data_IF_776414358977
#
_entry.id   IF_776414358977
#
_cell.length_a   1.000
_cell.length_b   1.000
_cell.length_c   1.000
_cell.angle_alpha   90.00
_cell.angle_beta   90.00
_cell.angle_gamma   90.00
#
_symmetry.space_group_name_H-M   'P 1'
#
loop_
_entity.id
_entity.type
_entity.pdbx_description
1 polymer ?
#
# COMPACT_ATOMS: atom_id res chain seq x y z
N UNK A 1 -22.60 -45.32 -25.49
CA UNK A 1 -21.04 -45.74 -24.59
C UNK A 1 -20.63 -44.30 -24.68
N UNK A 2 -20.06 -43.94 -26.32
CA UNK A 2 -19.59 -42.83 -26.83
C UNK A 2 -19.62 -41.83 -26.45
N UNK A 3 -20.83 -41.68 -26.48
CA UNK A 3 -21.77 -39.83 -26.41
C UNK A 3 -21.47 -39.57 -24.79
N UNK A 4 -21.31 -40.40 -23.55
CA UNK A 4 -21.55 -40.29 -22.49
C UNK A 4 -19.77 -40.08 -22.27
N UNK A 5 -18.74 -40.75 -22.86
CA UNK A 5 -17.93 -40.24 -22.18
C UNK A 5 -17.58 -38.85 -23.08
N UNK A 6 -17.76 -38.04 -24.40
CA UNK A 6 -17.55 -37.10 -24.60
C UNK A 6 -17.75 -35.75 -23.62
N UNK A 7 -19.03 -36.10 -23.58
CA UNK A 7 -19.85 -35.34 -21.80
C UNK A 7 -18.65 -35.00 -20.93
N UNK A 8 -18.50 -36.31 -20.76
CA UNK A 8 -17.62 -36.40 -19.32
C UNK A 8 -16.17 -35.12 -19.45
N UNK A 9 -15.63 -35.54 -20.39
CA UNK A 9 -14.14 -35.18 -21.21
C UNK A 9 -14.46 -33.75 -21.10
N UNK A 10 -15.62 -33.44 -21.73
CA UNK A 10 -15.84 -32.27 -22.23
C UNK A 10 -16.25 -31.11 -20.92
N UNK A 11 -17.00 -31.96 -19.93
CA UNK A 11 -17.18 -31.44 -18.81
C UNK A 11 -15.70 -31.03 -17.68
N UNK A 12 -14.80 -31.85 -18.12
CA UNK A 12 -13.41 -32.12 -16.61
C UNK A 12 -12.78 -30.81 -18.03
N UNK A 13 -12.76 -30.51 -19.04
CA UNK A 13 -11.82 -29.48 -19.90
C UNK A 13 -12.36 -28.03 -19.47
N UNK A 14 -13.92 -28.04 -19.05
CA UNK A 14 -14.34 -26.96 -18.52
C UNK A 14 -14.27 -26.73 -17.32
N UNK A 15 -14.17 -27.61 -16.47
CA UNK A 15 -13.34 -27.28 -15.20
C UNK A 15 -12.18 -26.87 -14.83
N UNK A 16 -11.28 -27.51 -16.07
CA UNK A 16 -9.74 -26.96 -15.53
C UNK A 16 -9.91 -25.80 -16.05
N UNK A 17 -10.34 -25.25 -17.47
CA UNK A 17 -10.36 -23.66 -17.70
C UNK A 17 -10.77 -22.84 -16.28
N UNK A 18 -11.82 -23.06 -16.06
CA UNK A 18 -12.68 -22.24 -15.11
C UNK A 18 -12.09 -22.51 -13.71
N UNK A 19 -11.07 -23.15 -13.37
CA UNK A 19 -10.31 -23.07 -12.18
C UNK A 19 -9.53 -22.17 -12.51
N UNK A 20 -8.69 -21.59 -13.12
CA UNK A 20 -7.47 -20.45 -13.22
C UNK A 20 -8.04 -19.07 -13.43
N UNK A 21 -9.52 -19.05 -13.41
CA UNK A 21 -10.27 -17.75 -13.14
C UNK A 21 -10.98 -17.50 -11.98
N UNK A 22 -10.80 -18.60 -11.77
CA UNK A 22 -11.51 -18.39 -9.78
C UNK A 22 -10.25 -18.08 -9.28
N UNK A 23 -9.00 -18.30 -9.14
CA UNK A 23 -7.89 -17.98 -8.76
C UNK A 23 -7.13 -16.80 -8.70
N UNK A 24 -8.07 -16.00 -9.68
CA UNK A 24 -7.53 -14.46 -10.04
C UNK A 24 -8.20 -13.64 -9.41
N UNK A 25 -9.55 -14.19 -8.40
CA UNK A 25 -10.30 -13.02 -7.55
C UNK A 25 -10.45 -13.09 -6.36
N UNK A 26 -9.23 -13.10 -5.46
CA UNK A 26 -9.01 -12.37 -4.54
C UNK A 26 -8.51 -11.37 -4.18
N UNK A 27 -9.12 -10.62 -4.85
CA UNK A 27 -9.09 -8.91 -4.01
C UNK A 27 -10.14 -8.99 -3.15
N UNK A 28 -9.86 -8.87 -2.30
CA UNK A 28 -10.46 -8.28 -0.68
C UNK A 28 -11.48 -7.14 -1.15
N UNK A 29 -12.81 -7.42 -0.98
CA UNK A 29 -13.77 -6.04 -1.53
C UNK A 29 -13.60 -5.09 -0.04
N UNK A 30 -12.63 -4.47 -0.16
CA UNK A 30 -12.31 -3.22 0.95
C UNK A 30 -13.54 -2.72 0.68
N UNK A 31 -14.62 -2.68 0.16
CA UNK A 31 -15.85 -1.99 0.37
C UNK A 31 -15.89 -0.35 0.25
N UNK A 32 -17.01 0.19 0.23
CA UNK A 32 -17.04 1.63 -0.40
C UNK A 32 -17.82 2.40 0.53
N UNK A 33 -16.60 3.72 0.81
CA UNK A 33 -17.22 4.84 1.69
C UNK A 33 -17.30 5.45 0.96
N UNK A 34 -18.58 6.04 0.87
CA UNK A 34 -19.40 7.53 0.24
C UNK A 34 -19.48 8.68 0.62
N UNK A 35 -18.22 9.74 0.13
CA UNK A 35 -18.09 11.26 1.38
C UNK A 35 -18.88 12.38 0.20
N UNK A 36 -19.94 12.65 0.81
CA UNK A 36 -20.59 13.77 0.13
C UNK A 36 -20.45 15.06 1.12
N UNK A 37 -19.54 16.15 -0.31
CA UNK A 37 -19.80 17.80 0.75
C UNK A 37 -20.83 18.36 0.09
N UNK A 38 -20.55 19.32 0.77
CA UNK A 38 -21.65 20.60 -0.10
C UNK A 38 -20.87 21.81 -0.57
N UNK A 39 -19.75 21.84 -0.21
CA UNK A 39 -19.39 23.39 -1.19
C UNK A 39 -17.67 23.28 -1.13
N UNK A 40 -16.54 23.41 -2.25
CA UNK A 40 -15.72 23.30 -2.39
C UNK A 40 -15.35 24.71 -2.42
N UNK A 41 -14.41 25.53 -1.51
CA UNK A 41 -14.10 26.56 -2.06
C UNK A 41 -13.01 26.65 -2.54
N UNK A 42 -12.41 27.35 -3.45
CA UNK A 42 -11.16 28.03 -4.06
C UNK A 42 -10.62 28.59 -2.98
N UNK A 43 -10.81 29.48 -2.06
CA UNK A 43 -9.81 29.78 -1.19
C UNK A 43 -10.23 29.85 0.17
N UNK A 44 -10.05 29.22 1.13
CA UNK A 44 -10.52 29.08 2.29
C UNK A 44 -10.39 27.88 3.41
N UNK A 45 -10.67 27.71 4.61
CA UNK A 45 -10.13 27.10 5.69
C UNK A 45 -10.94 25.75 5.14
N UNK A 46 -12.44 25.41 4.11
CA UNK A 46 -13.47 24.89 4.31
C UNK A 46 -12.61 23.75 3.36
N UNK A 47 -11.52 23.60 2.63
CA UNK A 47 -10.75 22.74 1.85
C UNK A 47 -10.21 21.86 2.67
N UNK A 48 -9.28 22.38 4.02
CA UNK A 48 -8.98 21.58 5.15
C UNK A 48 -9.75 20.50 5.60
N UNK A 49 -10.62 20.76 5.76
CA UNK A 49 -12.03 19.66 6.14
C UNK A 49 -12.02 18.87 5.72
N UNK A 50 -12.41 18.80 4.40
CA UNK A 50 -12.58 17.77 3.52
C UNK A 50 -11.08 16.88 3.20
N UNK A 51 -10.12 17.61 3.60
CA UNK A 51 -8.84 17.24 3.40
C UNK A 51 -8.53 16.22 4.81
N UNK A 52 -8.96 16.83 5.87
CA UNK A 52 -8.69 15.43 7.22
C UNK A 52 -9.44 14.35 7.20
N UNK A 53 -11.12 15.09 6.51
CA UNK A 53 -12.10 13.81 6.53
C UNK A 53 -11.53 12.79 5.69
N UNK A 54 -10.69 13.01 4.31
CA UNK A 54 -10.02 12.16 3.40
C UNK A 54 -9.45 11.18 4.47
N UNK A 55 -8.44 12.15 4.41
CA UNK A 55 -6.92 11.51 4.96
C UNK A 55 -7.57 10.11 6.43
N UNK A 56 -8.15 10.69 7.47
CA UNK A 56 -8.76 10.01 8.02
C UNK A 56 -9.78 8.67 8.14
N UNK A 57 -10.65 9.18 6.64
CA UNK A 57 -11.46 8.18 5.79
C UNK A 57 -10.58 6.98 5.27
N UNK A 58 -9.50 7.60 4.60
CA UNK A 58 -8.23 6.72 4.34
C UNK A 58 -7.64 5.38 5.10
N UNK A 59 -7.86 5.60 6.35
CA UNK A 59 -7.40 4.57 7.56
C UNK A 59 -8.11 3.65 8.10
N UNK A 60 -9.78 3.87 7.17
CA UNK A 60 -9.91 2.70 7.70
C UNK A 60 -9.90 1.43 6.56
N UNK A 61 -9.39 1.79 5.43
CA UNK A 61 -8.70 0.57 4.72
C UNK A 61 -9.65 0.60 3.01
N UNK A 62 -10.97 1.14 3.19
CA UNK A 62 -12.21 2.02 2.15
C UNK A 62 -11.85 2.20 1.05
N UNK A 63 -11.94 1.39 -0.09
CA UNK A 63 -12.04 2.53 -1.03
C UNK A 63 -13.25 4.23 -0.54
N UNK A 64 -12.84 5.15 -0.99
CA UNK A 64 -13.23 6.58 -0.89
C UNK A 64 -13.95 6.84 -2.44
N UNK A 65 -15.00 7.15 -2.49
CA UNK A 65 -15.92 7.56 -3.52
C UNK A 65 -16.14 9.60 -2.92
N UNK A 66 -15.81 10.21 -3.55
CA UNK A 66 -15.98 11.78 -3.06
C UNK A 66 -17.28 12.10 -4.49
N UNK A 67 -18.34 12.85 -3.95
CA UNK A 67 -19.49 13.20 -4.54
C UNK A 67 -19.80 14.67 -4.14
N UNK A 68 -20.20 15.38 -4.56
CA UNK A 68 -20.40 16.46 -4.12
C UNK A 68 -22.20 16.98 -3.92
N UNK A 69 -22.83 17.04 -3.54
CA UNK A 69 -24.43 17.52 -2.94
C UNK A 69 -25.12 17.48 -3.94
N UNK A 70 -25.11 18.07 -5.54
CA UNK A 70 -25.91 17.90 -6.44
C UNK A 70 -25.25 16.53 -7.38
N UNK A 71 -24.30 16.18 -6.89
CA UNK A 71 -24.16 15.32 -8.09
C UNK A 71 -24.23 13.60 -7.67
N UNK A 72 -24.34 13.47 -6.37
CA UNK A 72 -24.66 12.17 -6.03
C UNK A 72 -26.23 11.48 -5.95
N UNK A 73 -26.01 10.09 -6.33
CA UNK A 73 -27.59 9.60 -6.44
C UNK A 73 -28.10 8.34 -5.31
N UNK A 74 -29.40 8.40 -5.72
CA UNK A 74 -30.25 7.11 -4.54
C UNK A 74 -29.11 5.28 -4.79
N UNK A 75 -28.61 5.34 -6.00
CA UNK A 75 -27.90 4.13 -6.44
C UNK A 75 -26.39 4.32 -5.47
N UNK A 76 -26.01 5.24 -5.32
CA UNK A 76 -24.76 5.76 -4.53
C UNK A 76 -24.88 5.65 -3.32
N UNK A 77 -25.80 6.08 -2.79
CA UNK A 77 -26.06 5.53 -1.35
C UNK A 77 -26.77 4.39 -1.08
N UNK A 78 -27.35 3.67 -1.91
CA UNK A 78 -26.96 1.60 -1.84
C UNK A 78 -26.29 1.31 -1.90
N UNK A 79 -25.12 1.36 -2.44
CA UNK A 79 -23.95 0.68 -2.90
C UNK A 79 -22.74 1.20 -1.72
N UNK A 80 -22.96 1.84 -1.39
CA UNK A 80 -21.95 2.56 -0.02
C UNK A 80 -22.15 1.59 0.60
N UNK A 81 -21.50 1.44 1.35
CA UNK A 81 -21.13 0.58 3.25
C UNK A 81 -21.01 1.00 4.05
N UNK A 82 -20.40 2.55 3.76
CA UNK A 82 -20.57 3.85 4.67
C UNK A 82 -20.77 5.01 3.88
N UNK A 83 -21.24 5.61 4.55
CA UNK A 83 -21.58 6.93 4.28
C UNK A 83 -21.06 8.63 5.08
N UNK A 84 -20.64 9.63 4.46
CA UNK A 84 -20.26 10.48 5.66
C UNK A 84 -20.27 11.65 4.47
N UNK A 85 -21.21 12.87 5.36
CA UNK A 85 -21.34 13.83 4.82
C UNK A 85 -20.75 14.85 5.52
N UNK A 86 -20.45 16.11 5.18
CA UNK A 86 -19.90 16.63 5.34
C UNK A 86 -20.09 18.53 4.63
N UNK A 87 -21.09 19.03 5.70
CA UNK A 87 -21.80 19.95 5.31
C UNK A 87 -20.80 21.29 6.18
N UNK A 88 -20.82 22.23 5.44
CA UNK A 88 -20.22 23.37 5.73
C UNK A 88 -21.39 24.44 5.93
N UNK A 89 -22.26 24.62 5.23
CA UNK A 89 -23.05 25.62 5.33
C UNK A 89 -24.75 25.09 5.89
N UNK A 90 -25.88 26.26 6.26
CA UNK A 90 -26.95 25.49 6.78
C UNK A 90 -27.65 25.48 5.73
N UNK A 91 -28.44 24.76 5.28
CA UNK A 91 -29.46 24.48 4.08
C UNK A 91 -29.12 24.10 3.22
N UNK A 92 -27.47 23.72 2.72
CA UNK A 92 -27.11 23.09 2.25
C UNK A 92 -27.55 21.84 1.07
N UNK A 93 -28.34 20.94 1.48
CA UNK A 93 -29.06 20.01 1.25
C UNK A 93 -30.42 20.51 1.42
N UNK A 94 -31.18 19.93 0.43
CA UNK A 94 -32.69 19.68 0.12
C UNK A 94 -33.29 19.30 1.21
N UNK A 95 -34.29 19.35 1.85
CA UNK A 95 -35.23 18.14 3.25
C UNK A 95 -35.08 16.89 1.97
N UNK A 96 -36.04 16.87 1.01
CA UNK A 96 -35.55 15.25 0.35
C UNK A 96 -34.18 14.54 0.52
N UNK A 97 -33.17 15.48 -0.03
CA UNK A 97 -31.87 14.34 0.29
C UNK A 97 -31.43 14.20 1.95
N UNK A 98 -32.21 15.07 2.82
CA UNK A 98 -31.70 15.01 4.18
C UNK A 98 -32.36 13.82 4.53
N UNK A 99 -33.95 13.52 4.31
CA UNK A 99 -34.60 12.37 4.46
C UNK A 99 -34.06 10.82 3.91
N UNK A 100 -33.51 11.05 2.78
CA UNK A 100 -33.22 10.41 2.03
C UNK A 100 -31.76 9.30 2.73
N UNK A 101 -30.82 10.45 3.06
CA UNK A 101 -29.58 10.00 3.78
C UNK A 101 -30.17 9.51 5.17
N UNK A 102 -31.32 9.83 6.07
CA UNK A 102 -31.52 9.86 7.55
C UNK A 102 -32.26 8.34 7.24
N UNK A 103 -32.80 7.85 6.40
CA UNK A 103 -33.41 6.41 5.55
C UNK A 103 -32.28 5.69 5.80
N UNK A 104 -31.39 6.14 6.22
CA UNK A 104 -29.60 4.85 6.15
C UNK A 104 -29.06 5.66 7.07
N UNK A 105 -29.32 5.98 8.37
CA UNK A 105 -28.57 6.40 9.52
C UNK A 105 -27.83 5.51 9.89
N UNK A 106 -28.34 4.29 9.87
CA UNK A 106 -27.04 2.96 10.32
C UNK A 106 -25.86 3.08 9.79
N UNK A 107 -25.36 3.56 8.75
CA UNK A 107 -24.54 4.12 7.76
C UNK A 107 -23.78 5.32 7.75
N UNK A 108 -24.60 6.32 8.24
CA UNK A 108 -24.47 7.68 8.05
C UNK A 108 -23.93 7.91 8.98
N UNK A 109 -22.61 9.25 9.21
CA UNK A 109 -22.14 9.78 9.71
C UNK A 109 -22.06 11.61 8.99
N UNK A 110 -22.69 12.21 9.76
CA UNK A 110 -23.02 13.88 9.25
C UNK A 110 -22.16 14.63 10.02
N UNK A 111 -21.32 15.79 9.64
CA UNK A 111 -20.26 15.98 9.92
C UNK A 111 -20.06 17.54 9.79
N UNK A 112 -20.67 18.41 10.59
CA UNK A 112 -20.91 19.86 10.37
C UNK A 112 -22.43 20.47 10.56
N UNK A 113 -22.67 20.77 9.70
CA UNK A 113 -24.08 22.17 9.77
C UNK A 113 -24.97 21.22 9.67
N UNK A 114 -26.45 20.83 10.62
CA UNK A 114 -27.22 20.14 10.41
C UNK A 114 -28.33 20.86 11.31
N UNK A 115 -29.39 21.41 10.96
CA UNK A 115 -30.49 21.79 11.49
C UNK A 115 -31.73 20.66 12.30
N UNK A 116 -31.25 19.41 12.21
CA UNK A 116 -32.14 18.47 12.16
C UNK A 116 -31.74 17.51 13.34
N UNK A 117 -30.88 17.42 13.69
CA UNK A 117 -29.90 16.14 14.75
C UNK A 117 -28.83 16.68 15.91
N UNK A 118 -28.71 15.82 17.26
CA UNK A 118 -28.36 15.88 18.23
C UNK A 118 -26.82 15.64 17.65
N UNK A 119 -26.49 14.37 17.01
CA UNK A 119 -25.67 13.59 16.81
C UNK A 119 -24.34 13.93 15.73
N UNK A 120 -24.38 15.26 15.57
CA UNK A 120 -23.61 15.94 14.28
C UNK A 120 -21.79 16.17 15.07
N UNK A 121 -21.01 16.50 13.94
CA UNK A 121 -19.59 16.31 14.68
C UNK A 121 -19.43 17.72 14.08
N UNK A 122 -19.08 18.36 15.16
CA UNK A 122 -18.94 20.04 14.44
C UNK A 122 -17.25 20.45 14.21
N UNK A 123 -17.54 21.78 12.77
CA UNK A 123 -17.00 21.55 11.67
C UNK A 123 -15.79 22.53 12.66
N UNK A 124 -15.37 22.65 13.32
CA UNK A 124 -14.15 23.33 13.77
C UNK A 124 -12.49 22.43 13.97
N UNK A 125 -12.45 22.00 12.69
CA UNK A 125 -11.50 20.77 12.82
C UNK A 125 -9.55 22.21 13.60
N UNK A 126 -9.65 23.24 13.77
CA UNK A 126 -8.73 23.99 14.23
C UNK A 126 -8.55 23.77 15.65
N UNK A 127 -9.69 23.40 16.28
CA UNK A 127 -9.74 22.76 17.70
C UNK A 127 -9.74 21.54 17.66
N UNK A 128 -8.33 20.86 18.26
CA UNK A 128 -7.58 19.59 18.13
C UNK A 128 -8.82 18.20 18.38
N UNK A 129 -9.96 18.70 19.88
CA UNK A 129 -10.98 18.25 20.57
C UNK A 129 -11.96 17.82 19.42
N UNK A 130 -12.26 18.88 18.26
CA UNK A 130 -13.84 18.50 17.60
C UNK A 130 -12.96 17.62 15.70
N UNK A 131 -11.39 17.30 16.09
CA UNK A 131 -10.49 16.82 15.01
C UNK A 131 -10.18 15.19 15.29
N UNK A 132 -10.36 15.06 16.90
CA UNK A 132 -10.28 14.14 17.54
C UNK A 132 -11.64 13.12 17.75
N UNK A 133 -12.65 13.96 18.01
CA UNK A 133 -14.20 13.68 17.85
C UNK A 133 -14.30 12.96 16.94
N UNK A 134 -13.85 13.73 15.89
CA UNK A 134 -14.52 13.13 14.04
C UNK A 134 -13.74 11.62 13.97
N UNK A 135 -12.79 11.30 14.63
CA UNK A 135 -11.56 10.92 14.24
C UNK A 135 -12.24 9.69 14.54
N UNK A 136 -12.63 9.79 15.97
CA UNK A 136 -13.58 8.56 16.82
C UNK A 136 -14.62 8.04 16.21
N UNK A 137 -15.13 9.08 16.23
CA UNK A 137 -16.77 8.70 15.20
C UNK A 137 -16.62 7.69 13.70
N UNK A 138 -15.48 8.48 13.00
CA UNK A 138 -15.27 8.00 11.61
C UNK A 138 -14.79 6.25 12.10
N UNK A 139 -14.22 6.08 12.88
CA UNK A 139 -13.13 4.86 13.07
C UNK A 139 -14.18 3.94 14.07
N UNK A 140 -15.16 4.36 14.58
CA UNK A 140 -16.50 3.52 15.80
C UNK A 140 -17.12 3.47 14.47
N UNK A 141 -17.62 4.14 13.82
CA UNK A 141 -18.47 3.87 12.73
C UNK A 141 -18.06 2.85 11.30
N UNK A 142 -17.09 3.17 11.06
CA UNK A 142 -16.82 2.52 9.56
C UNK A 142 -15.58 1.82 9.29
N UNK A 143 -14.72 1.38 10.60
CA UNK A 143 -13.53 0.53 11.08
C UNK A 143 -13.63 -0.39 11.79
N UNK A 144 -13.40 -1.39 11.18
CA UNK A 144 -14.20 -2.51 12.00
C UNK A 144 -12.96 -3.15 13.14
N UNK A 145 -11.62 -2.91 12.66
CA UNK A 145 -10.43 -3.17 13.10
C UNK A 145 -10.11 -2.22 14.65
N UNK A 146 -9.86 -2.72 15.57
CA UNK A 146 -9.99 -2.38 17.14
C UNK A 146 -9.52 -0.96 17.03
N UNK A 147 -9.49 0.18 18.13
CA UNK A 147 -8.58 0.94 18.36
C UNK A 147 -7.48 0.97 18.84
N UNK A 148 -6.85 0.62 17.44
CA UNK A 148 -5.54 0.50 17.93
C UNK A 148 -4.74 1.96 18.00
N UNK A 149 -3.45 1.76 19.32
CA UNK A 149 -2.83 2.80 19.47
C UNK A 149 -2.55 3.53 17.94
N UNK A 150 -1.97 4.57 17.70
CA UNK A 150 -1.26 4.99 16.43
C UNK A 150 -0.21 4.91 16.72
N UNK A 151 0.77 4.69 15.78
CA UNK A 151 2.14 4.17 15.40
C UNK A 151 2.95 5.23 14.93
N UNK A 152 4.16 5.44 15.35
CA UNK A 152 5.46 6.41 14.81
C UNK A 152 6.30 6.10 13.97
N UNK A 153 6.59 6.26 12.97
CA UNK A 153 7.70 5.05 11.90
C UNK A 153 8.53 6.75 12.05
N UNK A 154 9.81 6.04 11.89
CA UNK A 154 10.84 6.89 11.54
C UNK A 154 11.40 6.88 10.33
N UNK A 155 11.51 7.85 9.52
CA UNK A 155 11.71 7.54 7.97
C UNK A 155 12.81 8.55 7.22
N UNK A 156 13.95 7.88 7.17
CA UNK A 156 14.92 8.55 6.30
C UNK A 156 15.08 8.39 4.87
N UNK A 157 14.27 10.36 4.75
CA UNK A 157 13.49 10.57 3.54
C UNK A 157 14.50 10.97 2.40
N UNK A 158 13.41 11.55 0.97
CA UNK A 158 14.76 11.67 0.18
C UNK A 158 15.76 11.47 -0.24
N UNK A 159 16.05 9.60 0.00
CA UNK A 159 17.58 9.42 -0.32
C UNK A 159 17.17 9.35 -1.82
N UNK A 160 18.49 9.65 -2.52
CA UNK A 160 18.49 9.58 -4.14
C UNK A 160 20.14 8.92 -4.43
N UNK A 161 20.22 8.48 -5.79
CA UNK A 161 21.79 7.50 -5.91
C UNK A 161 22.70 8.64 -5.98
N UNK A 162 22.78 9.77 -6.23
CA UNK A 162 23.75 10.88 -6.01
C UNK A 162 23.88 11.21 -4.78
N UNK A 163 23.13 10.89 -3.56
CA UNK A 163 23.78 10.99 -2.13
C UNK A 163 25.08 10.79 -1.83
N UNK A 164 25.62 11.36 -0.45
CA UNK A 164 26.37 10.70 0.07
C UNK A 164 26.05 9.19 0.83
N UNK A 165 26.04 8.27 -0.13
CA UNK A 165 25.12 6.70 0.60
C UNK A 165 26.15 6.01 1.54
N UNK A 166 27.68 6.64 2.07
CA UNK A 166 28.03 6.27 3.25
C UNK A 166 28.14 7.44 4.40
N UNK A 167 27.24 8.02 4.08
CA UNK A 167 26.41 8.90 5.18
C UNK A 167 24.95 8.35 5.23
N UNK A 168 24.32 7.84 4.40
CA UNK A 168 23.04 7.03 4.58
C UNK A 168 23.82 5.96 5.24
N UNK A 169 25.07 4.83 5.09
CA UNK A 169 25.40 3.77 6.06
C UNK A 169 25.66 3.83 7.34
N UNK A 170 25.75 4.92 7.48
CA UNK A 170 26.69 5.43 8.96
C UNK A 170 25.16 6.12 9.89
N UNK A 171 23.98 6.43 9.39
CA UNK A 171 22.82 6.73 9.54
C UNK A 171 22.30 5.41 10.40
N UNK A 172 22.45 4.61 8.90
CA UNK A 172 21.70 2.82 9.47
C UNK A 172 22.64 2.04 10.66
N UNK A 173 23.95 2.46 10.41
CA UNK A 173 24.43 2.25 11.75
C UNK A 173 23.87 2.29 12.59
N UNK A 174 23.94 3.84 12.99
CA UNK A 174 23.55 4.51 14.46
C UNK A 174 22.34 4.16 14.89
N UNK A 175 21.27 3.89 14.24
CA UNK A 175 19.92 3.33 14.08
C UNK A 175 19.66 1.92 14.89
N UNK A 176 20.39 1.46 14.13
CA UNK A 176 20.60 -0.10 14.38
C UNK A 176 21.52 -0.77 16.01
N UNK A 177 22.47 0.03 16.29
CA UNK A 177 23.43 0.27 17.22
C UNK A 177 22.47 0.70 18.39
N UNK A 178 20.94 1.59 18.33
CA UNK A 178 20.05 2.14 19.07
C UNK A 178 19.45 1.20 19.10
N UNK A 179 18.47 0.60 18.56
CA UNK A 179 17.33 -0.27 18.30
C UNK A 179 16.19 0.36 17.98
N UNK A 180 16.68 1.35 17.15
CA UNK A 180 15.43 1.74 16.15
C UNK A 180 15.51 1.52 14.99
N UNK A 181 14.01 0.91 14.60
CA UNK A 181 13.91 0.51 12.91
C UNK A 181 13.36 1.79 12.68
N UNK A 182 13.45 1.95 10.70
CA UNK A 182 13.52 3.07 10.55
C UNK A 182 13.02 2.78 9.10
N UNK A 183 12.17 3.07 8.07
CA UNK A 183 11.80 3.41 6.76
C UNK A 183 12.75 4.12 5.87
N UNK A 184 13.24 3.61 4.82
CA UNK A 184 14.27 4.63 4.13
C UNK A 184 12.89 4.40 2.59
N UNK A 185 12.85 5.87 2.37
CA UNK A 185 12.20 6.26 1.11
C UNK A 185 13.28 6.74 0.13
N UNK A 186 13.16 5.68 -0.77
CA UNK A 186 14.50 5.81 -1.94
C UNK A 186 13.73 6.44 -3.03
N UNK A 187 14.56 7.27 -3.50
CA UNK A 187 14.46 7.45 -4.96
C UNK A 187 14.19 6.37 -6.27
N UNK A 188 12.69 6.61 -6.98
CA UNK A 188 12.76 5.81 -8.09
C UNK A 188 13.40 5.75 -9.10
N UNK A 189 14.58 4.98 -9.45
CA UNK A 189 15.28 5.02 -10.57
C UNK A 189 14.67 4.11 -11.89
N UNK A 190 14.23 4.78 -13.44
CA UNK A 190 14.06 4.19 -14.03
C UNK A 190 14.75 4.46 -15.32
N UNK A 191 16.00 4.92 -15.38
CA UNK A 191 16.97 5.44 -16.97
C UNK A 191 18.15 5.16 -16.48
N UNK A 192 19.08 4.57 -16.59
CA UNK A 192 20.92 4.70 -16.79
C UNK A 192 21.12 3.83 -15.16
N UNK A 193 20.09 1.93 -15.83
CA UNK A 193 19.96 1.10 -14.67
C UNK A 193 21.14 0.29 -14.35
N UNK A 194 21.93 0.60 -15.74
CA UNK A 194 23.13 -0.01 -16.03
C UNK A 194 24.29 0.58 -14.95
N UNK A 195 24.57 1.71 -15.06
CA UNK A 195 25.56 2.61 -14.20
C UNK A 195 25.88 2.66 -12.78
N UNK A 196 27.30 2.46 -12.52
CA UNK A 196 27.60 1.92 -11.25
C UNK A 196 27.17 2.79 -10.23
N UNK A 197 26.59 3.68 -10.42
CA UNK A 197 25.69 4.89 -9.28
C UNK A 197 24.58 3.87 -8.85
N UNK A 198 23.82 2.87 -9.91
CA UNK A 198 22.80 2.22 -9.73
C UNK A 198 23.23 1.47 -8.82
N UNK A 199 24.25 0.44 -9.09
CA UNK A 199 24.82 -0.60 -8.16
C UNK A 199 24.72 -0.11 -6.53
N UNK A 200 26.00 0.88 -6.72
CA UNK A 200 26.36 1.47 -5.35
C UNK A 200 24.96 1.72 -4.27
N UNK A 201 24.11 2.40 -5.16
CA UNK A 201 22.73 2.49 -4.58
C UNK A 201 21.81 1.82 -4.14
N UNK A 202 21.97 0.61 -4.23
CA UNK A 202 20.96 -0.31 -4.41
C UNK A 202 21.84 -1.41 -3.45
N UNK A 203 23.19 -1.41 -3.28
CA UNK A 203 24.06 -1.94 -1.94
C UNK A 203 23.83 -1.43 -0.68
N UNK A 204 23.64 0.22 -0.93
CA UNK A 204 23.35 1.08 0.16
C UNK A 204 21.96 0.79 0.98
N UNK A 205 20.75 0.54 0.29
CA UNK A 205 19.38 0.49 0.17
C UNK A 205 19.48 -1.03 0.69
N UNK A 206 20.12 -2.04 0.41
CA UNK A 206 20.50 -3.70 0.57
C UNK A 206 20.84 -3.38 2.35
N UNK A 207 21.98 -2.75 2.44
CA UNK A 207 22.10 -2.75 3.64
C UNK A 207 21.63 -1.77 5.01
N UNK A 208 21.16 -0.82 4.45
CA UNK A 208 19.63 -0.74 5.28
C UNK A 208 18.80 -1.29 5.66
N UNK A 209 17.92 -2.24 4.75
CA UNK A 209 17.46 -3.32 5.06
C UNK A 209 18.09 -4.61 5.79
N UNK A 210 19.70 -4.57 5.98
CA UNK A 210 19.71 -5.63 6.85
C UNK A 210 19.98 -5.20 8.17
N UNK A 211 19.67 -3.99 8.43
CA UNK A 211 19.78 -3.28 9.94
C UNK A 211 18.48 -2.75 10.43
N UNK A 212 17.95 -3.22 10.09
CA UNK A 212 16.68 -3.31 10.30
C UNK A 212 15.53 -2.30 9.66
N UNK A 213 16.13 -1.56 8.33
CA UNK A 213 15.07 -0.41 7.67
C UNK A 213 13.84 -1.48 6.68
N UNK A 214 13.41 -1.08 6.26
CA UNK A 214 12.79 -1.08 4.65
C UNK A 214 12.59 -0.20 3.91
N UNK A 215 12.09 -0.69 2.90
CA UNK A 215 12.14 0.37 1.73
C UNK A 215 10.97 0.68 1.40
N UNK A 216 10.50 2.27 1.36
CA UNK A 216 9.63 2.71 -0.01
C UNK A 216 10.23 3.32 -1.29
N UNK A 217 8.89 2.94 -2.29
CA UNK A 217 9.32 4.35 -2.92
C UNK A 217 8.97 5.12 -2.77
N UNK A 218 10.14 6.35 -3.22
CA UNK A 218 9.71 7.90 -3.25
C UNK A 218 9.03 7.96 -4.84
N UNK A 219 8.58 8.69 -4.88
CA UNK A 219 7.78 9.36 -6.09
C UNK A 219 9.24 9.60 -7.00
N UNK A 220 9.20 9.19 -8.72
CA UNK A 220 10.07 9.29 -9.83
C UNK A 220 9.88 11.16 -9.71
N UNK A 221 10.89 11.36 -9.73
CA UNK A 221 11.79 13.49 -10.28
C UNK A 221 10.74 12.95 -11.89
N UNK A 222 9.51 14.08 -11.91
CA UNK A 222 9.29 14.46 -12.91
C UNK A 222 9.32 15.83 -13.19
N UNK A 223 9.83 16.08 -14.10
CA UNK A 223 10.48 17.36 -15.19
C UNK A 223 9.18 18.36 -15.41
N UNK A 224 8.23 17.51 -15.42
CA UNK A 224 6.89 17.86 -16.27
C UNK A 224 5.30 17.02 -15.50
N UNK A 225 5.03 18.19 -14.85
CA UNK A 225 3.79 17.90 -14.26
C UNK A 225 2.27 17.32 -15.19
N UNK A 226 2.84 17.24 -16.42
CA UNK A 226 2.02 16.90 -17.30
C UNK A 226 1.99 14.99 -17.91
N UNK A 227 2.78 14.62 -17.08
CA UNK A 227 2.90 12.97 -17.19
C UNK A 227 1.45 12.40 -17.21
N UNK A 228 1.54 11.72 -18.08
CA UNK A 228 0.38 10.88 -18.01
C UNK A 228 0.86 9.69 -16.65
N UNK A 229 -0.58 8.91 -16.80
CA UNK A 229 -0.99 8.09 -15.58
C UNK A 229 -0.21 6.76 -16.42
N UNK A 230 -0.08 6.27 -17.69
CA UNK A 230 0.09 5.08 -17.91
C UNK A 230 1.71 5.49 -18.30
N UNK A 231 2.24 6.50 -18.18
CA UNK A 231 3.55 6.63 -18.21
C UNK A 231 4.32 6.81 -17.04
N UNK A 232 3.88 7.14 -15.79
CA UNK A 232 4.04 7.14 -14.28
C UNK A 232 4.56 5.59 -13.89
N UNK A 233 3.04 4.85 -14.46
CA UNK A 233 2.89 3.57 -14.20
C UNK A 233 4.18 2.43 -15.22
N UNK A 234 4.45 3.03 -15.92
CA UNK A 234 5.39 2.07 -16.75
C UNK A 234 7.13 2.43 -15.96
N UNK A 235 6.91 3.86 -15.67
CA UNK A 235 8.29 4.08 -15.33
C UNK A 235 8.74 3.93 -13.85
N UNK A 236 7.48 3.52 -12.89
CA UNK A 236 7.58 2.40 -11.48
C UNK A 236 7.99 1.22 -12.02
N UNK A 237 7.48 0.96 -13.02
CA UNK A 237 7.74 -0.73 -13.57
C UNK A 237 8.55 -0.97 -13.35
N UNK A 238 9.16 -0.19 -14.39
CA UNK A 238 11.14 -0.19 -14.71
C UNK A 238 11.58 -0.07 -13.29
N UNK A 239 11.47 0.94 -12.81
CA UNK A 239 11.85 1.25 -11.31
C UNK A 239 11.75 -0.10 -10.25
N UNK A 240 10.75 -0.72 -9.94
CA UNK A 240 10.34 -2.05 -9.53
C UNK A 240 11.09 -3.17 -9.95
N UNK A 241 10.77 -3.25 -11.26
CA UNK A 241 11.78 -4.65 -11.62
C UNK A 241 13.42 -4.27 -11.42
N UNK A 242 14.48 -3.00 -11.61
CA UNK A 242 15.40 -2.54 -11.46
C UNK A 242 15.76 -3.14 -9.92
N UNK A 243 14.87 -2.20 -8.93
CA UNK A 243 15.25 -2.76 -7.71
C UNK A 243 15.27 -4.12 -7.17
N UNK A 244 14.27 -4.79 -7.59
CA UNK A 244 13.87 -6.67 -7.63
C UNK A 244 15.44 -7.27 -8.29
N UNK A 245 15.76 -6.52 -9.63
CA UNK A 245 17.28 -7.06 -9.91
C UNK A 245 18.57 -7.38 -9.42
N UNK A 246 18.42 -6.04 -8.59
CA UNK A 246 19.27 -5.77 -7.43
C UNK A 246 19.12 -6.62 -5.84
N UNK A 247 18.01 -7.12 -5.60
CA UNK A 247 17.49 -7.10 -4.25
C UNK A 247 17.41 -6.45 -3.16
N UNK A 248 16.71 -5.53 -3.84
CA UNK A 248 16.12 -4.39 -3.03
C UNK A 248 14.59 -4.17 -3.01
N UNK A 249 13.81 -4.54 -2.27
CA UNK A 249 12.36 -5.30 -1.97
C UNK A 249 11.44 -3.73 -1.44
N UNK A 250 10.97 -2.67 -2.20
CA UNK A 250 9.88 -1.43 -1.86
C UNK A 250 8.39 -2.42 -1.50
N UNK A 251 7.68 -1.60 -0.57
CA UNK A 251 6.56 -2.71 0.18
C UNK A 251 5.48 -1.63 0.00
N UNK A 252 5.97 -0.54 -0.28
CA UNK A 252 4.82 1.07 -0.40
C UNK A 252 5.47 2.47 -1.36
N UNK A 253 4.64 3.01 -1.63
CA UNK A 253 4.64 4.34 -1.74
C UNK A 253 4.87 5.50 -0.97
N UNK A 254 5.74 6.53 -1.67
CA UNK A 254 6.17 8.24 -0.31
C UNK A 254 5.08 8.86 -2.22
N UNK A 255 4.01 9.94 -1.36
CA UNK A 255 2.82 10.40 -2.61
C UNK A 255 2.89 11.99 -1.97
N UNK A 256 2.80 12.54 -3.34
CA UNK A 256 2.08 13.99 -2.66
C UNK A 256 0.89 13.95 -2.64
N UNK A 257 -0.05 14.79 -1.44
CA UNK A 257 -1.44 14.04 -1.58
C UNK A 257 -2.46 14.95 -2.22
N UNK A 258 -1.88 15.79 -3.05
CA UNK A 258 -2.57 16.50 -4.24
C UNK A 258 -2.66 14.91 -5.71
N UNK A 259 -2.09 13.78 -5.21
CA UNK A 259 -2.34 12.63 -6.19
C UNK A 259 -4.07 12.07 -5.51
N UNK A 260 -4.14 12.00 -4.37
CA UNK A 260 -5.14 11.54 -3.67
C UNK A 260 -6.44 12.26 -4.38
N UNK A 261 -6.39 13.06 -5.04
CA UNK A 261 -7.36 14.29 -5.83
C UNK A 261 -7.13 14.32 -7.28
N UNK A 262 -6.83 13.52 -7.45
CA UNK A 262 -6.52 13.60 -9.09
C UNK A 262 -7.05 11.94 -10.11
N UNK A 263 -8.40 12.43 -10.92
CA UNK A 263 -9.01 11.55 -11.23
C UNK A 263 -8.15 10.16 -11.98
N UNK A 264 -6.89 11.02 -13.11
CA UNK A 264 -5.86 10.11 -13.64
C UNK A 264 -5.33 9.86 -12.69
N UNK A 265 -5.01 9.46 -11.49
CA UNK A 265 -4.10 8.73 -10.49
C UNK A 265 -4.61 7.49 -9.80
N UNK A 266 -6.16 6.85 -10.40
CA UNK A 266 -6.38 6.03 -9.36
C UNK A 266 -5.95 4.78 -9.64
N UNK A 267 -5.36 4.27 -10.75
CA UNK A 267 -4.80 3.01 -11.27
C UNK A 267 -3.31 3.27 -10.91
N UNK A 268 -2.72 4.13 -10.48
CA UNK A 268 -1.40 4.33 -10.03
C UNK A 268 -1.45 4.17 -9.04
N UNK A 269 -1.99 4.74 -8.09
CA UNK A 269 -2.51 4.48 -6.53
C UNK A 269 -2.69 2.77 -5.53
N UNK A 270 -3.42 2.45 -7.37
CA UNK A 270 -4.18 1.17 -6.81
C UNK A 270 -2.81 0.34 -7.14
N UNK A 271 -2.07 0.30 -7.44
CA UNK A 271 -0.70 -0.78 -7.21
C UNK A 271 0.12 -0.85 -6.25
N UNK A 272 -0.65 -0.44 -5.06
CA UNK A 272 0.22 -0.42 -3.62
C UNK A 272 -0.63 -0.21 -2.51
N UNK A 273 -0.39 -0.57 -1.53
CA UNK A 273 -1.30 -1.22 -0.28
C UNK A 273 -0.57 -0.07 1.11
N UNK A 274 0.23 0.35 0.71
CA UNK A 274 0.89 1.19 1.96
C UNK A 274 1.70 2.27 1.26
N UNK A 275 0.76 3.71 1.92
CA UNK A 275 1.15 4.86 1.33
C UNK A 275 2.22 5.82 2.71
N UNK A 276 2.92 6.77 1.92
CA UNK A 276 3.30 7.49 2.94
C UNK A 276 2.88 8.81 2.55
N UNK A 277 1.85 9.86 2.82
CA UNK A 277 1.25 11.09 2.36
C UNK A 277 2.40 12.46 2.77
N UNK A 278 3.03 12.72 1.89
CA UNK A 278 3.72 14.42 1.40
C UNK A 278 2.61 15.20 1.79
N UNK A 279 2.50 16.22 2.84
CA UNK A 279 1.43 16.69 2.93
C UNK A 279 1.62 18.50 2.15
N UNK A 280 1.36 18.85 0.97
CA UNK A 280 1.61 19.83 0.47
C UNK A 280 0.92 21.08 1.05
N UNK A 281 1.73 22.57 1.66
CA UNK A 281 0.78 23.42 2.21
C UNK A 281 -0.16 24.35 1.36
N UNK A 282 0.19 23.82 -0.16
CA UNK A 282 -0.59 24.23 -1.42
C UNK A 282 -1.49 23.35 -2.41
N UNK A 283 -2.44 22.67 -1.49
CA UNK A 283 -3.36 22.31 -2.49
C UNK A 283 -4.00 23.29 -3.36
N UNK A 284 -3.68 22.83 -4.82
CA UNK A 284 -4.21 23.94 -6.00
C UNK A 284 -5.62 23.73 -6.00
N UNK A 285 -6.54 24.06 -6.99
CA UNK A 285 -8.01 24.14 -7.51
C UNK A 285 -7.98 22.82 -7.98
N UNK A 286 -8.78 21.67 -7.24
CA UNK A 286 -8.67 20.04 -7.47
C UNK A 286 -10.39 20.11 -7.72
N UNK A 287 -10.46 19.51 -9.07
CA UNK A 287 -11.57 19.46 -9.78
C UNK A 287 -12.56 18.02 -9.14
N UNK A 288 -12.80 18.29 -8.60
CA UNK A 288 -13.68 17.16 -7.47
C UNK A 288 -15.00 16.16 -8.06
N UNK A 289 -15.28 16.96 -9.31
CA UNK A 289 -16.48 15.60 -9.89
C UNK A 289 -16.60 14.46 -9.96
N UNK A 290 -16.97 13.58 -8.24
CA UNK A 290 -16.98 12.20 -9.00
C UNK A 290 -15.52 11.33 -9.55
N UNK A 291 -14.93 12.10 -7.64
CA UNK A 291 -13.41 11.31 -7.82
C UNK A 291 -13.60 10.35 -6.69
N UNK A 292 -12.58 9.05 -7.06
CA UNK A 292 -12.35 7.89 -6.25
C UNK A 292 -10.52 7.90 -6.01
N UNK A 293 -10.45 7.57 -4.77
CA UNK A 293 -9.40 7.02 -3.70
C UNK A 293 -9.40 5.57 -3.66
N UNK A 294 -8.40 4.70 -4.06
CA UNK A 294 -8.12 3.60 -3.71
C UNK A 294 -7.92 3.65 -2.28
N UNK A 295 -8.47 2.30 -1.36
CA UNK A 295 -8.37 2.03 0.13
C UNK A 295 -6.57 1.79 0.06
N UNK A 296 -6.10 1.78 0.96
CA UNK A 296 -4.37 1.64 1.72
C UNK A 296 -4.78 0.71 2.92
N UNK A 297 -4.05 -0.86 2.97
CA UNK A 297 -3.91 -1.36 4.36
C UNK A 297 -3.27 0.31 5.33
N UNK A 298 -2.05 0.45 4.84
CA UNK A 298 -1.41 1.41 5.99
C UNK A 298 -1.36 2.85 5.01
N UNK A 299 -1.79 3.85 5.74
CA UNK A 299 -1.75 5.05 5.55
C UNK A 299 -0.97 5.90 6.41
N UNK A 300 0.46 6.43 6.06
CA UNK A 300 1.22 7.16 7.09
C UNK A 300 0.92 8.82 6.99
N UNK A 301 0.87 9.58 7.53
CA UNK A 301 1.08 11.38 7.28
C UNK A 301 2.29 10.77 7.51
N UNK A 302 3.48 12.18 6.73
CA UNK A 302 4.45 12.40 7.02
C UNK A 302 4.74 13.57 8.08
N UNK A 303 4.97 13.71 8.60
CA UNK A 303 4.90 15.18 9.74
C UNK A 303 6.74 15.18 9.59
N UNK A 304 7.02 16.58 9.79
CA UNK A 304 8.50 17.06 9.68
C UNK A 304 8.76 17.18 11.51
N UNK A 305 10.12 16.72 11.83
CA UNK A 305 10.41 16.73 13.71
C UNK A 305 10.25 18.07 14.10
N UNK A 306 9.83 19.15 13.55
CA UNK A 306 10.21 20.24 13.68
C UNK A 306 8.76 20.51 14.45
N UNK A 307 7.31 20.09 13.46
CA UNK A 307 6.36 20.71 14.06
C UNK A 307 5.62 19.72 14.99
N UNK A 308 6.38 19.09 15.82
CA UNK A 308 6.07 17.86 16.86
C UNK A 308 5.72 18.26 17.63
N UNK A 309 4.60 19.14 18.58
CA UNK A 309 3.68 19.25 19.69
C UNK A 309 2.89 18.02 19.75
N UNK A 310 3.84 16.62 20.03
CA UNK A 310 3.68 15.81 20.77
C UNK A 310 2.33 15.91 21.75
N UNK A 311 1.38 15.97 21.70
CA UNK A 311 0.45 15.83 22.86
C UNK A 311 -0.33 14.52 22.34
N UNK A 312 -0.25 13.36 22.95
CA UNK A 312 -1.40 12.50 23.10
C UNK A 312 -2.20 11.75 21.90
N UNK A 313 -2.60 13.05 20.83
CA UNK A 313 -3.31 12.61 20.16
C UNK A 313 -3.02 13.05 18.56
N UNK A 314 -2.16 11.76 18.31
CA UNK A 314 -1.80 11.37 16.35
C UNK A 314 -3.47 11.22 15.66
N UNK A 315 -3.64 11.17 14.95
CA UNK A 315 -4.99 11.22 14.31
C UNK A 315 -4.91 9.99 13.55
N UNK A 316 -3.62 9.69 12.88
CA UNK A 316 -3.06 8.62 12.22
C UNK A 316 -1.97 8.09 12.52
N UNK A 317 -1.30 6.98 11.82
CA UNK A 317 0.06 6.39 11.87
C UNK A 317 0.68 7.52 10.78
N UNK A 318 1.57 7.70 11.55
CA UNK A 318 2.98 8.64 11.05
C UNK A 318 3.78 8.48 10.77
N UNK A 319 4.67 9.33 9.67
CA UNK A 319 5.90 8.74 9.18
C UNK A 319 6.58 10.28 9.57
N UNK A 320 7.62 10.16 10.94
CA UNK A 320 8.63 11.23 10.75
C UNK A 320 9.96 11.39 10.16
N UNK A 321 9.56 12.32 9.44
CA UNK A 321 10.55 12.55 8.19
C UNK A 321 12.30 12.93 8.62
N UNK A 322 13.60 12.60 8.68
CA UNK A 322 14.46 13.15 8.87
C UNK A 322 15.15 12.96 6.94
N UNK A 323 15.51 14.25 5.95
CA UNK A 323 16.05 14.20 4.81
C UNK A 323 17.68 13.45 5.06
N UNK A 324 17.48 12.77 3.68
CA UNK A 324 18.67 11.37 3.65
C UNK A 324 19.66 12.15 3.67
N UNK A 325 20.49 13.45 3.49
CA UNK A 325 21.29 14.36 2.89
C UNK A 325 21.69 15.31 4.54
N UNK A 326 21.10 15.06 5.18
CA UNK A 326 21.29 15.86 7.10
C UNK A 326 22.83 15.57 7.34
N UNK A 327 23.51 16.42 7.88
CA UNK A 327 24.42 16.17 8.75
C UNK A 327 24.54 14.81 9.92
N UNK A 328 25.46 14.11 9.58
CA UNK A 328 25.42 13.05 10.81
C UNK A 328 24.84 13.51 12.32
N UNK A 329 26.00 14.55 12.48
CA UNK A 329 25.61 15.18 13.84
C UNK A 329 24.02 15.65 14.05
N UNK A 330 23.61 16.83 13.19
CA UNK A 330 22.10 17.09 13.23
C UNK A 330 21.03 16.21 12.90
N UNK A 331 21.42 14.71 12.35
CA UNK A 331 20.21 13.30 12.35
C UNK A 331 20.67 13.07 14.11
N UNK A 332 21.95 12.88 14.56
CA UNK A 332 21.94 12.28 16.17
C UNK A 332 21.27 13.33 16.95
N UNK A 333 21.48 14.58 17.00
CA UNK A 333 20.26 15.47 17.46
C UNK A 333 19.31 15.66 17.51
N UNK A 334 18.35 15.25 16.26
CA UNK A 334 17.16 15.18 15.93
C UNK A 334 16.85 13.46 16.87
N UNK A 335 17.02 12.38 16.54
CA UNK A 335 16.76 11.77 17.17
C UNK A 335 16.93 11.62 18.53
N UNK A 336 17.61 12.49 19.25
CA UNK A 336 18.05 12.29 20.72
C UNK A 336 17.13 12.81 21.40
N UNK A 337 16.53 14.05 20.55
CA UNK A 337 15.21 14.74 20.68
C UNK A 337 14.07 14.40 20.88
N UNK A 338 14.28 12.80 19.64
CA UNK A 338 12.67 12.53 19.82
C UNK A 338 12.68 11.53 20.50
N UNK A 339 13.92 10.73 21.27
CA UNK A 339 13.65 10.23 22.12
C UNK A 339 13.85 10.69 23.73
N UNK A 340 13.89 12.00 23.88
CA UNK A 340 13.77 13.07 25.01
C UNK A 340 12.46 13.37 25.25
N UNK A 341 11.51 13.45 24.04
CA UNK A 341 10.39 13.80 24.10
C UNK A 341 9.38 12.35 24.38
N UNK A 342 9.89 11.64 24.96
CA UNK A 342 9.20 10.18 24.71
C UNK A 342 8.58 9.44 23.24
N UNK A 343 8.85 10.10 21.62
CA UNK A 343 9.22 8.69 20.94
C UNK A 343 9.18 7.41 20.91
N UNK A 344 8.30 6.79 20.51
CA UNK A 344 9.00 4.87 20.31
C UNK A 344 8.46 4.83 19.01
N UNK A 345 9.49 4.87 18.22
CA UNK A 345 9.41 4.43 16.98
C UNK A 345 8.96 2.49 16.70
N UNK A 346 7.11 2.76 16.20
CA UNK A 346 7.16 1.26 15.66
C UNK A 346 8.18 0.68 14.63
N UNK A 347 8.00 -0.68 14.72
CA UNK A 347 9.09 -1.37 13.76
C UNK A 347 8.19 -1.25 12.55
N UNK A 348 8.24 -1.06 11.08
CA UNK A 348 8.00 -1.03 9.70
C UNK A 348 8.20 -2.21 9.43
N UNK A 349 8.32 -3.43 10.03
CA UNK A 349 8.33 -4.72 9.04
C UNK A 349 7.38 -5.65 9.48
N UNK A 350 6.41 -4.95 10.06
CA UNK A 350 5.28 -4.75 10.93
C UNK A 350 3.89 -4.33 10.05
N UNK A 351 4.58 -3.50 9.00
CA UNK A 351 3.46 -3.27 7.98
C UNK A 351 3.30 -3.99 7.31
N UNK A 352 1.95 -4.70 6.69
CA UNK A 352 2.02 -5.69 6.15
C UNK A 352 0.90 -4.71 4.32
N UNK A 353 1.93 -5.12 3.56
CA UNK A 353 1.89 -4.67 2.35
C UNK A 353 1.86 -4.70 1.12
N UNK A 354 1.70 -4.46 0.11
CA UNK A 354 1.92 -4.96 -1.63
C UNK A 354 2.21 -3.73 -2.22
N UNK A 355 3.12 -3.96 -2.89
CA UNK A 355 3.80 -3.17 -4.08
C UNK A 355 3.32 -4.20 -5.89
N UNK A 356 2.55 -3.80 -6.77
CA UNK A 356 2.79 -4.34 -7.88
C UNK A 356 2.67 -3.21 -9.19
N UNK A 357 3.82 -2.82 -9.76
CA UNK A 357 3.83 -2.07 -11.26
C UNK A 357 4.32 -3.26 -11.90
N UNK A 358 3.86 -3.83 -13.04
CA UNK A 358 4.10 -4.09 -14.24
C UNK A 358 3.73 -6.06 -13.69
N UNK A 359 4.75 -6.51 -13.72
CA UNK A 359 4.50 -8.16 -13.95
C UNK A 359 5.01 -8.73 -12.44
N UNK A 360 5.63 -7.70 -11.66
CA UNK A 360 6.24 -8.02 -10.39
C UNK A 360 5.44 -7.29 -9.43
N UNK A 361 4.85 -8.37 -8.46
CA UNK A 361 4.33 -8.36 -7.22
C UNK A 361 5.22 -8.55 -5.68
N UNK A 362 5.72 -7.62 -5.20
CA UNK A 362 6.44 -7.35 -4.13
C UNK A 362 5.22 -7.71 -2.83
N UNK A 363 5.21 -8.63 -2.03
CA UNK A 363 4.23 -8.28 -0.51
C UNK A 363 4.94 -8.52 1.43
N UNK A 364 4.86 -8.00 1.68
CA UNK A 364 5.21 -7.95 2.96
C UNK A 364 4.01 -8.18 3.85
N UNK A 365 4.28 -9.59 4.86
CA UNK A 365 3.09 -10.10 5.69
C UNK A 365 3.63 -10.58 6.46
N UNK A 366 3.04 -11.18 7.54
CA UNK A 366 3.39 -12.27 8.61
C UNK A 366 4.33 -13.36 8.18
N UNK A 367 4.07 -13.65 7.01
CA UNK A 367 4.92 -14.18 6.31
C UNK A 367 6.33 -14.37 6.05
N UNK A 368 6.07 -12.87 5.83
CA UNK A 368 7.69 -12.57 5.48
C UNK A 368 7.70 -11.58 4.40
N UNK A 369 8.84 -11.62 3.21
CA UNK A 369 8.64 -10.90 2.37
C UNK A 369 8.51 -11.84 1.13
N UNK A 370 8.08 -11.48 0.20
CA UNK A 370 7.48 -12.16 -1.12
C UNK A 370 7.73 -11.55 -2.34
N UNK A 371 8.53 -11.87 -3.12
CA UNK A 371 8.46 -11.84 -4.72
C UNK A 371 7.60 -12.94 -5.51
N UNK A 372 6.18 -12.87 -6.26
CA UNK A 372 5.74 -12.70 -7.05
C UNK A 372 5.38 -14.29 -6.40
N UNK A 373 5.19 -14.11 -5.10
CA UNK A 373 4.60 -15.49 -4.39
C UNK A 373 5.99 -16.25 -3.28
N UNK A 374 6.80 -16.29 -3.90
CA UNK A 374 8.28 -16.82 -3.64
C UNK A 374 8.72 -15.43 -2.39
N UNK A 375 9.13 -16.60 -1.31
CA UNK A 375 10.11 -15.62 -0.49
C UNK A 375 11.37 -15.11 -0.36
N UNK A 376 11.52 -13.81 -0.42
CA UNK A 376 12.82 -13.98 -0.66
C UNK A 376 13.79 -13.36 0.84
N UNK A 377 15.27 -14.10 0.88
CA UNK A 377 15.97 -13.37 1.92
C UNK A 377 16.65 -12.26 2.15
N UNK A 378 15.84 -11.14 1.77
CA UNK A 378 16.04 -9.63 1.79
C UNK A 378 16.79 -8.93 2.99
N UNK A 379 16.92 -9.96 3.86
CA UNK A 379 16.92 -9.28 5.45
C UNK A 379 18.49 -9.73 5.92
N UNK A 380 19.22 -10.60 5.23
CA UNK A 380 20.94 -10.94 5.60
C UNK A 380 21.67 -10.04 6.35
N UNK A 381 22.00 -10.38 7.21
CA UNK A 381 23.10 -9.14 7.99
C UNK A 381 23.97 -8.88 7.03
N UNK A 382 24.55 -7.90 6.18
CA UNK A 382 25.61 -7.61 5.86
C UNK A 382 26.72 -6.49 6.73
N UNK A 383 27.96 -7.55 6.91
CA UNK A 383 29.24 -6.89 7.25
C UNK A 383 29.66 -5.50 6.64
N UNK A 384 30.12 -4.54 7.60
CA UNK A 384 31.19 -3.45 6.88
C UNK A 384 32.29 -3.27 5.86
N UNK A 385 32.75 -5.24 5.91
CA UNK A 385 33.89 -5.48 5.30
C UNK A 385 33.25 -5.96 4.00
N UNK A 386 32.06 -6.68 4.31
CA UNK A 386 31.49 -6.84 2.74
C UNK A 386 30.75 -5.98 2.13
N UNK A 387 30.70 -4.90 3.04
CA UNK A 387 30.04 -3.42 1.98
C UNK A 387 31.13 -2.93 1.11
N UNK A 388 32.30 -2.42 2.07
CA UNK A 388 33.44 -1.98 1.83
C UNK A 388 35.03 -2.83 0.78
N UNK A 389 34.63 -4.00 1.17
CA UNK A 389 35.52 -4.93 0.52
C UNK A 389 35.01 -5.21 -0.72
N UNK A 390 36.33 -4.75 -1.52
CA UNK A 390 36.74 -5.29 -2.85
C UNK A 390 35.93 -7.04 -3.37
N UNK A 391 35.43 -8.01 -2.65
CA UNK A 391 35.83 -8.90 -2.73
C UNK A 391 34.54 -9.47 -3.86
N UNK A 392 34.87 -9.96 -4.90
CA UNK A 392 33.90 -10.56 -5.80
C UNK A 392 32.68 -10.88 -5.61
N UNK A 393 31.67 -10.34 -5.92
CA UNK A 393 30.37 -10.56 -5.86
C UNK A 393 30.06 -11.75 -6.62
N UNK A 394 30.98 -11.93 -7.99
CA UNK A 394 30.71 -12.65 -8.68
C UNK A 394 31.05 -14.39 -8.02
N UNK A 395 31.97 -14.64 -6.51
CA UNK A 395 31.60 -16.22 -5.76
C UNK A 395 30.76 -15.88 -5.20
N UNK A 396 30.03 -14.96 -4.76
CA UNK A 396 28.91 -15.24 -3.92
C UNK A 396 27.45 -15.80 -4.78
N UNK A 397 27.13 -15.34 -6.16
CA UNK A 397 26.67 -15.42 -6.88
C UNK A 397 26.83 -17.29 -7.23
N UNK A 398 27.66 -17.67 -7.26
CA UNK A 398 27.77 -19.48 -7.81
C UNK A 398 27.60 -19.74 -6.33
N UNK A 399 27.91 -19.54 -5.34
CA UNK A 399 27.76 -20.33 -4.02
C UNK A 399 26.23 -20.44 -4.04
N UNK A 400 25.55 -19.07 -3.76
CA UNK A 400 24.24 -18.85 -3.63
C UNK A 400 22.93 -19.58 -5.25
N UNK A 401 23.58 -19.96 -6.13
CA UNK A 401 22.93 -20.61 -7.30
C UNK A 401 23.03 -21.97 -6.95
N UNK A 402 24.37 -22.44 -6.40
CA UNK A 402 24.27 -24.26 -5.95
C UNK A 402 22.94 -24.36 -4.95
N UNK A 403 22.56 -23.79 -4.36
CA UNK A 403 21.78 -24.04 -2.85
C UNK A 403 20.26 -23.38 -3.73
N UNK A 404 20.25 -22.91 -4.45
CA UNK A 404 18.91 -21.99 -4.75
C UNK A 404 18.24 -23.35 -5.42
N UNK A 405 17.60 -24.72 -5.12
CA UNK A 405 16.52 -25.25 -5.47
C UNK A 405 15.54 -24.68 -6.15
N UNK A 406 15.70 -24.49 -7.46
CA UNK A 406 14.77 -23.70 -8.70
C UNK A 406 13.32 -24.54 -8.18
N UNK A 407 12.59 -24.03 -7.25
CA UNK A 407 11.58 -24.68 -6.95
C UNK A 407 10.59 -24.61 -8.08
N UNK A 408 10.62 -23.82 -8.67
CA UNK A 408 9.89 -23.28 -10.47
C UNK A 408 9.64 -24.37 -10.51
N UNK A 409 11.07 -25.19 -11.72
CA UNK A 409 11.29 -26.61 -12.34
C UNK A 409 10.75 -27.27 -11.58
N UNK A 410 11.28 -27.48 -10.08
CA UNK A 410 10.78 -28.82 -9.34
C UNK A 410 9.09 -28.81 -9.46
N UNK A 411 8.06 -28.03 -8.65
CA UNK A 411 6.88 -27.72 -8.74
C UNK A 411 6.07 -28.25 -10.45
N UNK A 412 6.92 -27.07 -11.30
CA UNK A 412 6.54 -27.66 -12.96
C UNK A 412 6.65 -29.28 -13.21
N UNK A 413 7.63 -29.78 -12.93
CA UNK A 413 8.04 -31.31 -12.78
C UNK A 413 6.69 -32.18 -11.84
N UNK A 414 6.75 -31.56 -10.84
CA UNK A 414 5.92 -32.25 -10.12
C UNK A 414 4.25 -31.86 -10.58
N UNK A 415 4.30 -30.67 -11.14
CA UNK A 415 2.77 -30.72 -11.76
C UNK A 415 2.29 -31.77 -12.75
N UNK A 416 3.98 -31.73 -13.35
CA UNK A 416 3.81 -32.98 -15.07
C UNK A 416 2.87 -34.05 -14.69
N UNK A 417 4.14 -34.56 -13.44
CA UNK A 417 4.23 -36.26 -12.78
C UNK A 417 2.28 -35.93 -12.57
N UNK A 418 1.52 -35.47 -11.84
CA UNK A 418 0.27 -35.72 -11.18
C UNK A 418 -0.18 -35.14 -11.70
N UNK A 419 -0.74 -34.92 -13.56
CA UNK A 419 -1.44 -35.15 -14.26
C UNK A 419 -1.20 -35.79 -15.08
N UNK A 420 0.01 -36.60 -15.18
CA UNK A 420 -0.01 -37.55 -15.99
C UNK A 420 -0.16 -38.63 -15.13
N UNK A 421 0.18 -38.74 -14.23
CA UNK A 421 -0.44 -39.98 -13.33
C UNK A 421 -2.31 -39.90 -12.81
N UNK A 422 -2.63 -38.47 -13.00
CA UNK A 422 -4.23 -38.62 -12.76
C UNK A 422 -4.56 -39.08 -14.49
N UNK A 423 -3.89 -38.87 -15.51
CA UNK A 423 -4.24 -39.50 -16.45
C UNK A 423 -4.54 -40.99 -17.02
N UNK A 424 -3.33 -41.51 -16.53
CA UNK A 424 -2.97 -43.11 -16.36
C UNK A 424 -3.99 -43.47 -15.29
N UNK A 425 -4.60 -43.20 -14.29
CA UNK A 425 -5.68 -43.79 -13.48
C UNK A 425 -6.94 -43.57 -14.08
N UNK A 426 -7.18 -42.61 -15.05
CA UNK A 426 -8.42 -42.44 -15.76
C UNK A 426 -8.02 -43.49 -16.80
N UNK A 427 -7.62 -43.47 -17.65
CA UNK A 427 -7.31 -44.99 -18.32
C UNK A 427 -7.26 -45.93 -17.83
N UNK A 428 -6.85 -46.32 -16.52
CA UNK A 428 -7.33 -47.73 -15.90
C UNK A 428 -8.13 -47.98 -15.28
N UNK A 429 -9.31 -47.16 -14.80
CA UNK A 429 -10.80 -46.97 -14.52
C UNK A 429 -11.67 -47.37 -15.70
N UNK A 430 -10.97 -46.30 -16.94
CA UNK A 430 -12.06 -46.99 -18.30
C UNK A 430 -11.79 -48.62 -19.09
N UNK A 431 -10.51 -48.72 -18.51
CA UNK A 431 -10.01 -50.44 -18.80
C UNK A 431 -10.88 -51.11 -17.74
N UNK A 432 -10.98 -51.21 -17.03
CA UNK A 432 -11.53 -51.65 -15.34
C UNK A 432 -12.91 -51.78 -16.12
N UNK A 433 -13.52 -50.89 -16.37
CA UNK A 433 -15.11 -50.58 -16.44
C UNK A 433 -15.42 -51.57 -17.98
N UNK A 434 -14.41 -52.08 -18.94
CA UNK A 434 -14.55 -52.71 -19.99
C UNK A 434 -14.11 -54.19 -19.88
N UNK A 435 -13.65 -54.74 -18.43
CA UNK A 435 -13.54 -56.06 -18.09
C UNK A 435 -14.88 -56.74 -17.82
N UNK A 436 -15.08 -57.13 -18.34
CA UNK A 436 -16.56 -57.97 -18.28
C UNK A 436 -16.22 -58.85 -17.39
N UNK A 437 -16.84 -59.25 -15.90
CA UNK A 437 -17.13 -59.86 -14.75
C UNK A 437 -17.14 -61.27 -15.26
N UNK A 438 -17.94 -61.30 -15.69
CA UNK A 438 -18.95 -62.53 -16.12
C UNK A 438 -18.00 -63.69 -16.33
N UNK A 439 -17.23 -63.39 -17.61
CA UNK A 439 -15.76 -64.34 -17.97
C UNK A 439 -14.99 -65.13 -17.46
N UNK A 440 -14.92 -64.68 -16.00
CA UNK A 440 -13.37 -64.96 -15.52
C UNK A 440 -14.28 -65.47 -14.21
N UNK A 441 -15.54 -65.63 -14.04
CA UNK A 441 -15.86 -67.27 -12.63
C UNK A 441 -17.45 -67.68 -13.57
N UNK A 442 -16.58 -69.09 -14.32
CA UNK A 442 -17.49 -70.39 -14.44
C UNK A 442 -17.05 -71.18 -13.80
#
# INVERSE_FOLDING_TARGET
MFNNIKKVVVLFISIIIILPSIMALGTENKGNLLIIYDEYKEYGEDINNLNYVIKIALTTGKNIELKNVDSYTIEDLNKAQGIIVLSNEEGAFKQSQVDDLYKRSEKLLWIGKNSSNEDVVPLNFKDKKHLFEMKNKINDKFNNKNNREKNSYLVIDEVYPYDDLNLLVKKADYLYDNGIPFIVSAMSVYENLEFDAMKRYTEALRYCASRGGIIILGEPYLYDNGISEDELIQRLSIAQDAFINYKVYPIGLTINDEYLYRNDRFNYLSNTSTIIINENENLGVIDFENHYIPGFNNVLIKIQGEDLNFSEDLLTDVAIGIKGNESFDTFKEKIDLYKKIGIDFSNPRNLEGELTFGDNKINNSRKGLMVNGVKVSGNKFISNEELYGEKDLDQEEQETEKNVVDLTKANRWIFIITITGVIVFVIFLLYSFRIDRKKYFK
#
